data_IF_410463833916
#
_entry.id   IF_410463833916
#
_cell.length_a   1.000
_cell.length_b   1.000
_cell.length_c   1.000
_cell.angle_alpha   90.00
_cell.angle_beta   90.00
_cell.angle_gamma   90.00
#
_symmetry.space_group_name_H-M   'P 1'
#
loop_
_entity.id
_entity.type
_entity.pdbx_description
1 polymer ?
#
# COMPACT_ATOMS: atom_id res chain seq x y z
N UNK A 1 -2.83 -13.31 -9.72
CA UNK A 1 -1.42 -13.58 -9.30
C UNK A 1 -1.23 -11.86 -9.58
N UNK A 2 -1.27 -11.40 -8.61
CA UNK A 2 -0.29 -9.98 -8.97
C UNK A 2 1.07 -9.96 -9.14
N UNK A 3 1.61 -8.71 -9.09
CA UNK A 3 3.04 -8.42 -9.24
C UNK A 3 3.63 -7.25 -8.64
N UNK A 4 3.86 -7.57 -7.63
CA UNK A 4 4.59 -6.67 -6.47
C UNK A 4 6.13 -6.56 -6.29
N UNK A 5 6.31 -4.58 -7.02
CA UNK A 5 7.49 -4.68 -7.11
C UNK A 5 8.25 -4.30 -5.03
N UNK A 6 8.83 -4.93 -4.75
CA UNK A 6 9.65 -4.72 -3.36
C UNK A 6 10.62 -3.46 -3.63
N UNK A 7 10.14 -2.06 -3.32
CA UNK A 7 11.31 -0.69 -2.99
C UNK A 7 12.43 -1.16 -2.58
N UNK A 8 12.58 -2.30 -1.45
CA UNK A 8 14.35 -2.28 -1.04
C UNK A 8 14.65 -3.60 -1.73
N UNK A 9 14.45 -4.75 -2.24
CA UNK A 9 14.78 -5.19 -3.31
C UNK A 9 14.65 -4.98 -4.58
N UNK A 10 14.30 -4.32 -5.12
CA UNK A 10 14.27 -4.19 -6.34
C UNK A 10 13.44 -5.31 -7.13
N UNK A 11 13.02 -5.93 -6.81
CA UNK A 11 12.27 -6.86 -7.56
C UNK A 11 10.38 -6.91 -7.68
N UNK A 12 10.40 -7.68 -8.65
CA UNK A 12 9.21 -7.53 -9.17
C UNK A 12 8.39 -8.67 -8.93
N UNK A 13 7.79 -9.31 -7.54
CA UNK A 13 7.36 -10.75 -7.31
C UNK A 13 6.06 -11.38 -7.57
N UNK A 14 5.57 -12.49 -7.33
CA UNK A 14 4.38 -12.61 -7.15
C UNK A 14 3.69 -11.96 -6.02
N UNK A 15 2.20 -12.05 -5.99
CA UNK A 15 2.01 -11.62 -4.81
C UNK A 15 1.83 -12.53 -3.47
N UNK A 16 1.99 -13.68 -3.87
CA UNK A 16 1.96 -14.91 -2.16
C UNK A 16 3.41 -14.58 -1.85
N UNK A 17 4.54 -14.14 -2.47
CA UNK A 17 5.66 -13.62 -1.95
C UNK A 17 5.67 -12.29 -0.65
N UNK A 18 4.38 -12.01 -0.44
CA UNK A 18 3.95 -10.49 0.36
C UNK A 18 2.46 -10.79 1.18
N UNK A 19 2.64 -9.55 1.94
CA UNK A 19 1.09 -10.15 3.09
C UNK A 19 0.72 -8.54 3.13
N UNK A 20 -0.22 -8.82 2.69
CA UNK A 20 -1.17 -7.62 3.43
C UNK A 20 -1.65 -6.92 4.53
N UNK A 21 -1.57 -5.67 4.53
CA UNK A 21 -1.54 -4.83 6.20
C UNK A 21 -2.37 -4.08 5.99
N UNK A 22 -3.23 -3.66 5.28
CA UNK A 22 -4.61 -3.11 5.22
C UNK A 22 -3.83 -1.45 5.14
N UNK A 23 -4.44 -0.77 5.17
CA UNK A 23 -4.84 1.08 4.88
C UNK A 23 -3.32 1.47 5.64
N UNK A 24 -2.47 1.99 4.78
CA UNK A 24 -1.30 2.97 4.73
C UNK A 24 -1.23 4.41 5.49
N UNK A 25 -0.83 4.59 6.15
CA UNK A 25 -0.39 6.07 6.85
C UNK A 25 -1.46 6.27 8.07
N UNK A 26 -2.15 4.61 8.37
CA UNK A 26 -2.74 4.94 9.90
C UNK A 26 -1.88 4.93 11.17
N UNK A 27 -1.70 6.33 11.98
CA UNK A 27 -0.54 6.17 12.79
C UNK A 27 -0.70 6.06 14.25
N UNK A 28 -0.49 5.02 14.95
CA UNK A 28 -0.58 5.11 16.66
C UNK A 28 -0.05 6.60 16.74
N UNK A 29 -1.09 6.98 18.13
CA UNK A 29 -0.70 8.23 18.83
C UNK A 29 -0.09 7.72 19.74
N UNK A 30 1.04 8.84 20.25
CA UNK A 30 2.36 8.59 20.76
C UNK A 30 1.90 8.01 22.13
N UNK A 31 1.17 9.39 22.56
CA UNK A 31 -0.08 8.39 23.88
C UNK A 31 -1.12 7.84 23.74
N UNK A 32 -1.48 7.07 23.77
CA UNK A 32 -2.76 6.42 23.19
C UNK A 32 -3.46 6.79 24.72
N UNK A 33 -3.11 6.15 25.83
CA UNK A 33 -3.77 6.65 27.51
C UNK A 33 -4.45 8.11 27.20
N UNK A 34 -3.84 9.24 26.19
CA UNK A 34 -4.63 10.31 26.07
C UNK A 34 -5.66 10.34 25.51
N UNK A 35 -6.09 9.49 24.63
CA UNK A 35 -6.75 9.67 23.32
C UNK A 35 -8.08 9.39 24.29
N UNK A 36 -9.67 9.99 23.75
CA UNK A 36 -10.74 9.55 24.01
C UNK A 36 -11.44 8.44 23.51
N UNK A 37 -12.20 7.64 23.69
CA UNK A 37 -12.82 6.67 23.59
C UNK A 37 -12.91 6.01 22.04
N UNK A 38 -13.67 7.36 21.48
CA UNK A 38 -14.03 7.79 19.99
C UNK A 38 -12.70 7.79 19.12
N UNK A 39 -11.50 8.09 19.58
CA UNK A 39 -10.82 8.61 19.02
C UNK A 39 -9.71 6.70 18.76
N UNK A 40 -9.35 6.27 20.09
CA UNK A 40 -8.90 5.13 20.25
C UNK A 40 -10.24 3.80 19.01
N UNK A 41 -11.19 3.82 19.52
CA UNK A 41 -11.64 3.27 18.22
C UNK A 41 -11.39 3.49 17.32
N UNK A 42 -11.94 4.72 16.42
CA UNK A 42 -11.25 5.01 14.92
C UNK A 42 -9.86 4.28 14.63
N UNK A 43 -8.95 4.56 15.62
CA UNK A 43 -7.85 3.92 15.71
C UNK A 43 -7.42 2.46 15.42
N UNK A 44 -8.64 1.31 15.90
CA UNK A 44 -8.50 0.21 16.22
C UNK A 44 -8.99 -0.04 15.22
N UNK A 45 -9.96 0.32 14.80
CA UNK A 45 -11.52 -0.27 14.40
C UNK A 45 -11.77 0.19 12.88
N UNK A 46 -11.67 1.78 12.63
CA UNK A 46 -11.76 2.04 11.30
C UNK A 46 -10.87 2.18 10.53
N UNK A 47 -11.19 1.66 9.04
CA UNK A 47 -10.07 2.03 7.97
C UNK A 47 -11.36 2.63 6.61
N UNK A 48 -9.96 3.22 5.99
CA UNK A 48 -10.75 3.34 5.04
C UNK A 48 -10.93 1.99 3.54
N UNK A 49 -11.87 2.13 2.89
CA UNK A 49 -12.19 1.08 1.58
C UNK A 49 -12.03 1.79 0.74
N UNK A 50 -11.64 2.34 0.10
CA UNK A 50 -11.64 3.24 -1.17
C UNK A 50 -11.78 2.02 -2.46
N UNK A 51 -12.81 2.56 -3.22
CA UNK A 51 -13.17 2.04 -4.47
C UNK A 51 -12.28 2.55 -5.70
N UNK A 52 -11.35 2.54 -6.12
CA UNK A 52 -10.36 3.13 -6.81
C UNK A 52 -9.12 3.05 -6.28
N UNK A 53 -8.23 3.97 -6.36
CA UNK A 53 -6.98 4.07 -6.00
C UNK A 53 -6.75 4.37 -4.33
N UNK A 54 -6.34 3.05 -3.80
CA UNK A 54 -6.12 3.20 -2.63
C UNK A 54 -4.73 3.04 -1.97
N UNK A 55 -4.46 3.70 -0.67
CA UNK A 55 -3.06 3.52 -0.25
C UNK A 55 -2.71 2.40 0.88
N UNK A 56 -2.22 1.40 0.54
CA UNK A 56 -2.12 0.32 1.10
C UNK A 56 -0.86 0.01 1.44
N UNK A 57 -0.31 -0.79 2.72
CA UNK A 57 0.58 -1.69 3.17
C UNK A 57 1.14 -3.20 3.02
N UNK A 58 2.05 -3.61 2.42
CA UNK A 58 2.20 -4.34 2.36
C UNK A 58 3.73 -5.04 3.05
N UNK A 59 3.66 -6.23 3.23
CA UNK A 59 5.51 -7.15 3.83
C UNK A 59 5.54 -8.33 3.31
N UNK A 60 6.92 -7.98 2.74
CA UNK A 60 7.81 -9.03 1.64
C UNK A 60 8.41 -10.28 2.44
N UNK A 61 6.98 -11.04 3.07
CA UNK A 61 7.34 -11.63 4.26
C UNK A 61 8.35 -12.43 3.70
N UNK A 62 8.32 -13.39 2.81
CA UNK A 62 8.87 -14.31 1.76
C UNK A 62 10.59 -13.73 1.42
N UNK A 63 10.65 -12.43 1.98
CA UNK A 63 11.86 -11.96 1.00
C UNK A 63 12.52 -11.00 2.07
N UNK A 64 12.75 -9.88 2.11
CA UNK A 64 13.27 -9.09 3.02
C UNK A 64 12.82 -8.37 4.29
N UNK A 65 11.32 -8.95 4.50
CA UNK A 65 10.81 -8.75 5.79
C UNK A 65 10.21 -7.50 6.13
N UNK A 66 10.27 -6.51 5.39
CA UNK A 66 10.07 -5.36 5.51
C UNK A 66 8.81 -4.94 4.96
N UNK A 67 8.10 -4.10 5.69
CA UNK A 67 6.75 -3.18 5.22
C UNK A 67 7.08 -2.04 4.49
N UNK A 68 6.48 -2.12 3.40
CA UNK A 68 6.47 -0.93 2.31
C UNK A 68 5.05 -0.71 2.16
N UNK A 69 4.73 0.63 1.35
CA UNK A 69 3.63 1.23 0.91
C UNK A 69 3.48 0.84 -0.81
N UNK A 70 1.49 0.78 -0.82
CA UNK A 70 1.35 0.68 -2.41
C UNK A 70 0.49 1.77 -2.50
N UNK A 71 0.18 2.06 -4.22
CA UNK A 71 -1.06 2.98 -4.35
C UNK A 71 -1.23 1.70 -5.63
N UNK A 72 -2.64 0.80 -5.25
CA UNK A 72 -3.25 0.16 -6.28
C UNK A 72 -4.51 0.58 -7.01
N UNK A 73 -4.97 0.09 -7.44
CA UNK A 73 -6.70 0.79 -7.68
C UNK A 73 -7.50 -0.45 -7.20
N UNK A 74 -8.15 -0.37 -6.78
CA UNK A 74 -8.61 -1.64 -6.29
C UNK A 74 -9.91 -2.07 -6.97
N UNK A 75 -10.17 -1.43 -8.26
CA UNK A 75 -11.57 -2.21 -9.15
C UNK A 75 -10.93 -2.93 -10.01
N UNK A 76 -9.16 -2.67 -10.48
CA UNK A 76 -9.02 -3.20 -11.62
C UNK A 76 -7.09 -4.20 -11.36
N UNK A 77 -7.05 -4.18 -9.84
CA UNK A 77 -5.66 -4.29 -9.17
C UNK A 77 -4.50 -4.06 -9.43
N UNK A 78 -4.68 -2.89 -10.47
CA UNK A 78 -3.24 -2.62 -11.07
C UNK A 78 -2.20 -1.82 -9.90
N UNK A 79 -1.49 -1.91 -9.70
CA UNK A 79 -0.58 -1.24 -8.56
C UNK A 79 0.00 0.07 -9.64
N UNK A 80 -0.41 1.18 -9.02
CA UNK A 80 0.42 2.23 -9.74
C UNK A 80 1.59 2.89 -9.31
N UNK A 81 1.90 2.55 -7.79
CA UNK A 81 3.76 2.63 -7.53
C UNK A 81 3.50 2.22 -6.27
N UNK A 82 4.76 1.72 -6.18
CA UNK A 82 4.93 1.06 -4.40
C UNK A 82 6.56 2.59 -4.09
N UNK A 83 6.46 2.34 -2.46
CA UNK A 83 7.49 3.68 -1.81
C UNK A 83 7.60 2.81 -0.32
N UNK A 84 8.70 3.02 0.05
CA UNK A 84 9.06 2.64 0.98
C UNK A 84 8.28 3.08 2.23
N UNK A 85 8.28 2.64 3.59
CA UNK A 85 7.49 3.06 4.65
C UNK A 85 8.44 4.13 5.53
N UNK A 86 7.37 5.31 5.55
CA UNK A 86 7.93 6.34 6.01
C UNK A 86 8.32 7.85 5.35
N UNK A 87 8.02 7.17 4.01
CA UNK A 87 7.71 8.35 2.68
C UNK A 87 6.13 9.34 2.89
N UNK A 88 5.76 10.03 2.33
CA UNK A 88 4.39 10.58 2.30
C UNK A 88 3.77 9.78 1.40
N UNK A 89 2.78 10.03 1.31
CA UNK A 89 1.53 10.06 -0.15
C UNK A 89 2.33 10.74 -1.17
N UNK A 90 2.11 9.35 -2.17
CA UNK A 90 2.48 10.45 -3.69
C UNK A 90 1.49 10.96 -4.12
N UNK A 91 1.44 11.95 -4.63
CA UNK A 91 0.25 12.26 -5.54
C UNK A 91 -1.00 11.65 -6.98
N UNK A 92 -2.07 11.57 -6.53
CA UNK A 92 -2.34 10.33 -7.60
C UNK A 92 -2.58 11.48 -8.50
N UNK A 93 -2.56 12.47 -8.90
CA UNK A 93 -3.01 13.09 -10.09
C UNK A 93 -1.31 12.88 -11.17
N UNK A 94 -0.43 12.74 -10.43
CA UNK A 94 0.99 12.29 -11.18
C UNK A 94 0.77 10.72 -11.96
N UNK A 95 0.00 9.88 -10.73
CA UNK A 95 0.12 8.48 -11.19
C UNK A 95 -0.89 8.05 -12.11
N UNK A 96 -1.95 8.69 -12.13
CA UNK A 96 -2.71 8.95 -13.06
C UNK A 96 -2.64 9.02 -14.53
N UNK A 97 -1.82 8.88 -14.86
CA UNK A 97 -1.55 9.82 -16.54
C UNK A 97 -0.32 8.81 -16.96
N UNK A 98 -0.55 7.38 -16.41
CA UNK A 98 0.67 6.31 -17.31
C UNK A 98 -0.41 5.91 -17.72
N UNK A 99 -0.30 5.81 -19.46
CA UNK A 99 -0.92 5.20 -20.44
C UNK A 99 -0.88 3.29 -20.13
N UNK A 100 -1.42 2.85 -20.35
CA UNK A 100 -1.07 0.98 -19.88
C UNK A 100 0.35 0.74 -21.02
N UNK A 101 0.84 0.29 -20.16
CA UNK A 101 1.41 0.29 -21.35
C UNK A 101 1.94 -1.20 -22.12
N UNK A 102 1.92 -0.96 -23.41
CA UNK A 102 2.03 -1.93 -24.49
C UNK A 102 1.90 -2.78 -24.30
N UNK A 103 1.28 -3.57 -24.81
CA UNK A 103 1.63 -5.49 -25.80
C UNK A 103 2.84 -5.99 -25.41
N UNK A 104 2.77 -6.74 -24.55
CA UNK A 104 4.70 -8.38 -24.82
C UNK A 104 4.13 -8.40 -26.27
N UNK A 105 4.73 -8.15 -27.07
CA UNK A 105 4.90 -8.70 -28.30
C UNK A 105 5.44 -9.83 -28.31
N UNK A 106 5.19 -11.21 -28.56
CA UNK A 106 5.31 -12.64 -29.15
C UNK A 106 7.23 -12.71 -29.26
#
# INVERSE_FOLDING_TARGET
MLLIRCPYCHETLPEAEFTYAGQAHVVRAADPSSQSDEQWEEFLFIRENARGPHFERWRHLHGCGRFFNAVRDTVSDRFLTTYSAGEPRPDLSSLSSAPASSEVSK
#
